data_IF_028132257341
#
_entry.id   IF_028132257341
#
_cell.length_a   1.000
_cell.length_b   1.000
_cell.length_c   1.000
_cell.angle_alpha   90.00
_cell.angle_beta   90.00
_cell.angle_gamma   90.00
#
_symmetry.space_group_name_H-M   'P 1'
#
loop_
_entity.id
_entity.type
_entity.pdbx_description
1 polymer ?
#
# COMPACT_ATOMS: atom_id res chain seq x y z
N UNK A 1 -14.16 13.42 -1.67
CA UNK A 1 -13.42 12.54 -2.36
C UNK A 1 -14.22 10.43 -2.60
N UNK A 2 -14.55 10.30 -3.74
CA UNK A 2 -15.96 8.98 -3.16
C UNK A 2 -14.72 7.93 -2.92
N UNK A 3 -13.70 7.97 -2.76
CA UNK A 3 -12.96 6.36 -2.27
C UNK A 3 -11.91 6.88 -1.05
N UNK A 4 -11.78 8.25 -0.47
CA UNK A 4 -11.38 8.40 0.63
C UNK A 4 -11.45 7.98 1.94
N UNK A 5 -13.01 7.60 2.02
CA UNK A 5 -13.07 6.94 3.50
C UNK A 5 -12.64 5.27 2.99
N UNK A 6 -12.73 4.59 1.83
CA UNK A 6 -12.52 3.24 1.90
C UNK A 6 -10.44 3.27 2.27
N UNK A 7 -10.25 4.33 1.49
CA UNK A 7 -8.65 4.46 1.48
C UNK A 7 -8.17 4.75 3.42
N UNK A 8 -8.73 5.28 3.33
CA UNK A 8 -8.81 5.38 5.35
C UNK A 8 -8.78 4.39 6.07
N UNK A 9 -9.69 3.45 5.74
CA UNK A 9 -10.38 2.12 6.42
C UNK A 9 -9.03 1.36 5.83
N UNK A 10 -8.57 0.99 4.21
CA UNK A 10 -7.60 0.54 4.17
C UNK A 10 -6.15 0.43 5.14
N UNK A 11 -5.66 2.02 4.98
CA UNK A 11 -4.80 2.33 6.06
C UNK A 11 -4.62 1.46 7.42
N UNK A 12 -6.01 2.29 7.81
CA UNK A 12 -5.89 1.35 9.27
C UNK A 12 -5.75 0.10 9.77
N UNK A 13 -6.47 -1.04 8.57
CA UNK A 13 -6.63 -2.38 8.31
C UNK A 13 -5.42 -2.92 7.97
N UNK A 14 -4.80 -2.01 6.85
CA UNK A 14 -3.90 -3.18 6.20
C UNK A 14 -2.42 -2.29 6.64
N UNK A 15 -2.08 -1.64 6.47
CA UNK A 15 -0.76 -0.62 6.71
C UNK A 15 0.08 -1.50 7.79
N UNK A 16 0.16 -2.02 8.74
CA UNK A 16 0.30 -2.89 9.95
C UNK A 16 0.93 -4.42 8.76
N UNK A 17 -0.36 -4.46 8.22
CA UNK A 17 0.25 -6.19 7.89
C UNK A 17 1.31 -6.29 6.68
N UNK A 18 0.96 -4.98 5.82
CA UNK A 18 1.32 -4.83 4.42
C UNK A 18 2.95 -4.57 5.33
N UNK A 19 3.65 -3.96 6.18
CA UNK A 19 4.81 -3.08 6.59
C UNK A 19 5.06 -4.79 7.13
N UNK A 20 4.75 -5.53 7.86
CA UNK A 20 5.11 -6.93 8.23
C UNK A 20 5.73 -7.76 6.85
N UNK A 21 3.99 -7.60 6.20
CA UNK A 21 4.67 -8.66 4.99
C UNK A 21 5.94 -8.25 3.87
N UNK A 22 6.74 -7.28 4.27
CA UNK A 22 7.31 -7.00 3.14
C UNK A 22 8.55 -7.10 3.68
N UNK A 23 9.03 -6.92 5.32
CA UNK A 23 9.85 -6.88 5.92
C UNK A 23 10.62 -8.35 6.05
N UNK A 24 9.12 -9.29 6.21
CA UNK A 24 9.25 -10.76 6.18
C UNK A 24 9.93 -11.52 4.79
N UNK A 25 8.96 -10.65 4.00
CA UNK A 25 9.53 -11.17 2.31
C UNK A 25 10.53 -10.97 1.23
N UNK A 26 11.05 -9.60 1.99
CA UNK A 26 12.26 -8.71 1.08
C UNK A 26 13.43 -8.84 2.59
N UNK A 27 13.28 -9.41 3.79
CA UNK A 27 14.40 -9.17 4.89
C UNK A 27 15.11 -7.90 5.04
N UNK A 28 14.07 -6.90 5.26
CA UNK A 28 14.91 -5.57 5.20
C UNK A 28 15.03 -5.42 6.23
N UNK A 29 16.18 -5.06 6.89
CA UNK A 29 16.92 -5.02 7.90
C UNK A 29 16.03 -3.49 8.61
N UNK A 30 15.92 -2.30 7.92
CA UNK A 30 15.12 -1.54 8.97
C UNK A 30 13.74 -1.29 8.20
N UNK A 31 12.61 -1.10 9.73
CA UNK A 31 11.26 -0.88 9.88
C UNK A 31 10.95 -0.03 8.70
N UNK A 32 11.63 1.20 8.88
CA UNK A 32 11.31 2.40 7.90
C UNK A 32 11.76 2.06 6.46
N UNK A 33 12.03 1.49 5.65
CA UNK A 33 11.98 1.01 4.33
C UNK A 33 10.99 0.65 3.93
N UNK A 34 10.24 -0.30 4.64
CA UNK A 34 9.02 -0.80 4.94
C UNK A 34 7.88 -0.04 4.81
N UNK A 35 8.14 1.04 5.91
CA UNK A 35 7.20 2.15 5.64
C UNK A 35 6.67 3.07 5.25
N UNK A 36 8.16 3.39 4.35
CA UNK A 36 8.27 4.58 3.38
C UNK A 36 7.61 3.53 2.09
N UNK A 37 7.92 2.27 1.75
CA UNK A 37 7.29 2.22 0.47
C UNK A 37 5.36 1.89 0.94
N UNK A 38 5.35 1.55 2.03
CA UNK A 38 3.49 0.98 2.18
C UNK A 38 3.27 2.73 1.67
N UNK A 39 3.66 3.99 2.77
CA UNK A 39 3.55 5.01 2.73
C UNK A 39 2.74 5.41 1.30
N UNK A 40 4.21 5.10 0.50
CA UNK A 40 4.34 5.48 -0.75
C UNK A 40 2.98 5.07 -1.51
N UNK A 41 2.41 3.86 -1.44
CA UNK A 41 2.05 2.89 -1.86
C UNK A 41 0.53 3.80 -1.58
N UNK A 42 0.45 3.83 -0.85
CA UNK A 42 -1.49 4.40 -0.21
C UNK A 42 -1.51 6.35 -0.74
N UNK A 43 -0.34 6.45 -0.82
CA UNK A 43 -0.33 7.97 -1.71
C UNK A 43 -0.60 7.87 -3.15
N UNK A 44 -0.06 6.46 -3.83
CA UNK A 44 -0.20 6.53 -5.23
C UNK A 44 -1.56 6.08 -5.44
N UNK A 45 -2.18 5.34 -4.43
CA UNK A 45 -3.54 5.33 -4.99
C UNK A 45 -4.50 5.96 -4.38
N UNK A 46 -4.16 7.21 -3.31
CA UNK A 46 -5.48 8.40 -3.12
C UNK A 46 -5.38 9.00 -4.77
N UNK A 47 -3.94 9.33 -5.48
CA UNK A 47 -3.87 9.85 -6.44
C UNK A 47 -4.87 9.17 -7.64
N UNK A 48 -4.27 7.61 -7.90
CA UNK A 48 -5.16 7.38 -8.99
C UNK A 48 -6.33 7.35 -8.67
N UNK A 49 -6.90 6.41 -7.79
CA UNK A 49 -8.47 6.60 -7.51
C UNK A 49 -8.87 7.51 -7.43
N UNK A 50 -8.33 8.87 -7.21
CA UNK A 50 -9.35 9.80 -7.64
C UNK A 50 -9.71 10.44 -8.74
N UNK A 51 -9.55 9.94 -9.68
CA UNK A 51 -9.62 10.10 -11.12
C UNK A 51 -9.87 8.44 -11.89
N UNK A 52 -9.64 7.75 -11.64
CA UNK A 52 -9.65 6.71 -12.02
C UNK A 52 -10.78 5.23 -11.36
N UNK A 53 -11.02 4.75 -11.95
CA UNK A 53 -12.07 3.67 -10.94
C UNK A 53 -11.28 2.32 -10.34
N UNK A 54 -12.08 1.86 -8.99
CA UNK A 54 -11.23 1.40 -8.26
C UNK A 54 -10.78 -0.40 -9.41
N UNK A 55 -9.56 -0.78 -8.20
CA UNK A 55 -9.64 -1.93 -9.09
C UNK A 55 -10.39 -3.06 -8.51
N UNK A 56 -10.63 -4.25 -9.01
CA UNK A 56 -11.53 -5.21 -8.62
C UNK A 56 -11.21 -5.67 -7.18
N UNK A 57 -10.20 -5.78 -7.02
CA UNK A 57 -9.55 -6.14 -5.49
C UNK A 57 -8.43 -4.95 -4.98
N UNK A 58 -8.80 -3.91 -4.02
CA UNK A 58 -7.64 -2.61 -3.60
C UNK A 58 -7.02 -3.07 -2.68
N UNK A 59 -7.07 -4.01 -2.06
CA UNK A 59 -6.24 -4.54 -0.85
C UNK A 59 -5.16 -5.59 -2.02
N UNK A 60 -5.49 -6.33 -2.77
CA UNK A 60 -4.57 -7.00 -3.89
C UNK A 60 -3.95 -5.95 -4.66
N UNK A 61 -4.40 -5.21 -4.90
CA UNK A 61 -3.84 -4.14 -5.85
C UNK A 61 -2.36 -2.89 -5.42
N UNK A 62 -2.58 -3.12 -3.47
CA UNK A 62 -1.88 -2.38 -2.90
C UNK A 62 -0.92 -3.28 -2.66
N UNK A 63 -1.10 -4.67 -1.98
CA UNK A 63 0.04 -5.90 -2.29
C UNK A 63 0.50 -5.66 -3.46
N UNK A 64 0.41 -6.12 -4.08
CA UNK A 64 1.15 -5.88 -5.56
C UNK A 64 2.02 -4.85 -6.34
N UNK A 65 1.84 -3.40 -5.81
CA UNK A 65 1.95 -2.28 -6.23
C UNK A 65 3.42 -2.09 -4.79
N UNK A 66 3.12 -2.52 -3.73
CA UNK A 66 3.77 -2.56 -2.41
C UNK A 66 4.92 -3.25 -3.01
N UNK A 67 5.11 -4.80 -3.10
CA UNK A 67 6.24 -5.79 -3.58
C UNK A 67 6.51 -5.38 -4.71
N UNK A 68 5.97 -4.73 -5.55
CA UNK A 68 6.39 -4.23 -7.27
C UNK A 68 7.87 -3.17 -6.60
N UNK A 69 7.24 -2.20 -5.96
CA UNK A 69 8.28 -0.99 -5.41
C UNK A 69 9.34 -1.53 -5.06
N UNK A 70 9.11 -2.38 -3.82
CA UNK A 70 10.02 -2.88 -3.02
C UNK A 70 11.26 -3.70 -4.02
N UNK A 71 10.58 -4.27 -4.61
CA UNK A 71 11.75 -5.02 -5.66
C UNK A 71 12.83 -4.02 -6.68
N UNK A 72 12.15 -3.36 -6.47
CA UNK A 72 13.07 -1.95 -7.60
C UNK A 72 13.65 -1.27 -7.05
#
# INVERSE_FOLDING_TARGET
>A
MPHSQLLSDLFRKEYAKMVAVLCRHFGFSHLEIAEDIVSDTFLKAYELWATQPLPPNPTAWLYTVAKNKAKD
#
